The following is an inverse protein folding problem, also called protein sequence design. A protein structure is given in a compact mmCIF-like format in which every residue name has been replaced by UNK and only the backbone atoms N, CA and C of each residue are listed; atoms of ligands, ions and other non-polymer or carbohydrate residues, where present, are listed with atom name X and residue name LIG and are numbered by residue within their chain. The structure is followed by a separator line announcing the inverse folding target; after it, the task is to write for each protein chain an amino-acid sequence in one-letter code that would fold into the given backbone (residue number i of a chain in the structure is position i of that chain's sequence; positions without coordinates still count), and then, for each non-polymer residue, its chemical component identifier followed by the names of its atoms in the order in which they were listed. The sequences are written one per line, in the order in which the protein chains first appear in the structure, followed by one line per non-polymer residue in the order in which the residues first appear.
data_IF_366640985788
#
_entry.id   IF_366640985788
#
_cell.length_a   1.000
_cell.length_b   1.000
_cell.length_c   1.000
_cell.angle_alpha   90.00
_cell.angle_beta   90.00
_cell.angle_gamma   90.00
#
_symmetry.space_group_name_H-M   'P 1'
#
loop_
_entity.id
_entity.type
_entity.pdbx_description
1 polymer ?
#
# COMPACT_ATOMS: atom_id res chain seq x y z
N UNK A 1 12.51 43.40 -5.08
CA UNK A 1 14.27 42.76 -5.61
C UNK A 1 14.03 41.55 -4.92
N UNK A 2 14.74 40.92 -5.96
CA UNK A 2 14.18 39.27 -5.68
C UNK A 2 15.19 38.47 -5.45
N UNK A 3 15.31 37.55 -4.77
CA UNK A 3 16.04 36.41 -3.99
C UNK A 3 16.92 35.61 -5.03
N UNK A 4 18.22 35.81 -5.37
CA UNK A 4 18.85 34.60 -6.00
C UNK A 4 18.18 33.22 -5.66
N UNK A 5 18.02 32.21 -6.65
CA UNK A 5 18.84 30.99 -6.19
C UNK A 5 19.59 30.50 -7.41
N UNK A 6 20.33 29.63 -6.85
CA UNK A 6 21.34 29.32 -7.64
C UNK A 6 21.31 27.51 -7.54
N UNK A 7 21.32 27.30 -9.17
CA UNK A 7 21.27 25.77 -10.12
C UNK A 7 21.26 24.52 -9.29
N UNK A 8 20.42 23.44 -9.51
CA UNK A 8 20.81 21.57 -9.71
C UNK A 8 20.67 21.38 -10.84
N UNK A 9 21.73 21.50 -12.06
CA UNK A 9 22.27 20.46 -13.07
C UNK A 9 21.20 19.31 -13.24
N UNK A 10 20.19 19.54 -14.19
CA UNK A 10 19.51 18.13 -14.77
C UNK A 10 20.24 17.80 -16.18
N UNK A 11 21.12 16.34 -15.51
CA UNK A 11 21.79 15.27 -17.01
C UNK A 11 20.93 14.50 -17.58
N UNK A 12 19.71 14.87 -18.21
CA UNK A 12 19.71 13.93 -19.44
C UNK A 12 19.67 13.96 -20.74
N UNK A 13 20.78 12.85 -20.98
CA UNK A 13 20.94 12.35 -22.85
C UNK A 13 21.41 10.62 -23.04
N UNK A 14 20.24 10.61 -23.38
CA UNK A 14 20.33 9.46 -24.11
C UNK A 14 20.76 10.07 -25.71
N UNK A 15 20.79 8.99 -26.61
CA UNK A 15 21.19 7.81 -27.18
C UNK A 15 22.16 7.32 -28.00
N UNK A 16 22.13 6.09 -28.18
CA UNK A 16 21.90 5.68 -30.00
C UNK A 16 22.42 4.35 -30.11
N UNK A 17 21.92 3.20 -30.65
CA UNK A 17 21.83 2.54 -31.80
C UNK A 17 23.05 1.14 -31.95
N UNK A 18 22.66 0.44 -32.71
CA UNK A 18 21.42 -0.22 -33.51
C UNK A 18 21.75 -1.65 -33.74
N UNK A 19 20.62 -2.23 -34.28
CA UNK A 19 20.88 -3.82 -35.20
C UNK A 19 21.55 -5.02 -34.31
N UNK A 20 20.44 -6.03 -34.87
CA UNK A 20 20.31 -7.87 -35.20
C UNK A 20 20.90 -8.56 -34.57
N UNK A 21 20.69 -9.80 -34.62
CA UNK A 21 20.01 -10.35 -35.21
C UNK A 21 19.47 -11.35 -34.57
N UNK A 22 17.98 -12.22 -35.02
CA UNK A 22 17.43 -13.10 -34.64
C UNK A 22 18.54 -14.48 -34.01
N UNK A 23 17.84 -15.04 -32.78
CA UNK A 23 18.18 -16.75 -32.19
C UNK A 23 16.69 -16.78 -31.51
N UNK A 24 15.85 -17.02 -32.13
CA UNK A 24 14.53 -18.44 -31.29
C UNK A 24 15.39 -19.39 -30.77
N UNK A 25 14.87 -19.63 -29.67
CA UNK A 25 14.86 -20.69 -28.97
C UNK A 25 13.75 -20.56 -27.56
N UNK A 26 12.94 -21.66 -27.93
CA UNK A 26 11.51 -22.06 -27.04
C UNK A 26 12.31 -21.27 -25.31
N UNK A 27 11.49 -20.89 -24.64
CA UNK A 27 11.27 -21.19 -22.99
C UNK A 27 9.71 -21.02 -22.94
N UNK A 28 8.62 -22.20 -22.75
CA UNK A 28 7.24 -22.12 -22.71
C UNK A 28 7.98 -21.82 -21.10
N UNK A 29 7.85 -20.81 -20.51
CA UNK A 29 7.50 -20.61 -19.08
C UNK A 29 5.72 -20.24 -19.00
N UNK A 30 5.37 -21.21 -18.31
CA UNK A 30 3.87 -20.86 -17.86
C UNK A 30 4.06 -20.26 -16.72
N UNK A 31 3.55 -18.66 -16.36
CA UNK A 31 3.70 -17.77 -16.15
C UNK A 31 3.25 -18.03 -13.91
N UNK A 32 4.32 -18.28 -13.49
CA UNK A 32 3.57 -18.42 -12.03
C UNK A 32 3.91 -16.91 -11.59
N UNK A 33 2.89 -16.44 -10.80
CA UNK A 33 3.48 -15.43 -9.60
C UNK A 33 3.72 -13.57 -10.63
N UNK A 34 2.81 -13.54 -11.96
CA UNK A 34 2.90 -12.06 -12.08
C UNK A 34 1.21 -11.55 -11.60
N UNK A 35 1.23 -10.64 -10.93
CA UNK A 35 0.36 -9.73 -10.25
C UNK A 35 -0.95 -8.95 -11.39
N UNK A 36 0.18 -8.73 -12.31
CA UNK A 36 -0.20 -7.23 -13.31
C UNK A 36 0.87 -7.74 -14.31
N UNK A 37 -0.19 -7.34 -15.44
CA UNK A 37 0.10 -7.30 -16.61
C UNK A 37 0.19 -6.34 -18.02
N UNK A 38 0.55 -6.39 -18.55
CA UNK A 38 0.56 -5.70 -19.75
C UNK A 38 -0.88 -5.89 -20.71
N UNK A 39 -1.03 -4.83 -21.94
CA UNK A 39 -1.77 -5.44 -23.10
C UNK A 39 -1.75 -6.55 -23.89
N UNK A 40 -0.23 -6.10 -24.24
CA UNK A 40 0.78 -7.57 -24.75
C UNK A 40 0.40 -8.91 -24.25
N UNK A 41 0.96 -9.06 -22.85
CA UNK A 41 0.84 -9.99 -21.96
C UNK A 41 -0.45 -11.13 -21.86
N UNK A 42 -1.53 -9.53 -21.75
CA UNK A 42 -2.89 -10.21 -22.11
C UNK A 42 -3.45 -10.98 -23.38
N UNK A 43 -2.73 -10.29 -24.46
CA UNK A 43 -3.03 -10.65 -26.00
C UNK A 43 -2.57 -12.22 -25.77
N UNK A 44 -1.50 -12.10 -25.21
CA UNK A 44 -0.63 -13.67 -25.51
C UNK A 44 -1.45 -14.70 -24.44
N UNK A 45 -1.84 -14.18 -23.35
CA UNK A 45 -2.77 -15.46 -22.71
C UNK A 45 -3.88 -15.35 -23.09
N UNK A 46 -4.79 -14.71 -23.50
CA UNK A 46 -6.14 -15.08 -24.29
C UNK A 46 -6.40 -15.00 -25.41
N UNK A 47 -4.97 -15.27 -26.22
CA UNK A 47 -5.29 -15.85 -27.63
C UNK A 47 -5.83 -14.87 -28.49
N UNK A 48 -5.93 -13.39 -27.98
CA UNK A 48 -6.40 -12.34 -29.08
C UNK A 48 -5.50 -11.21 -29.12
N UNK A 49 -6.08 -10.28 -29.79
CA UNK A 49 -5.28 -9.26 -30.32
C UNK A 49 -5.36 -7.53 -29.41
N UNK A 50 -4.61 -7.64 -29.12
CA UNK A 50 -4.37 -5.99 -27.85
C UNK A 50 -5.27 -5.41 -28.59
N UNK A 51 -5.84 -4.92 -29.43
CA UNK A 51 -7.33 -4.19 -29.78
C UNK A 51 -8.64 -4.66 -29.01
N UNK A 52 -9.00 -6.19 -28.73
CA UNK A 52 -9.55 -6.95 -28.46
C UNK A 52 -9.51 -6.81 -27.12
N UNK A 53 -8.00 -6.66 -26.72
CA UNK A 53 -7.93 -6.45 -24.76
C UNK A 53 -8.61 -4.94 -24.32
N UNK A 54 -8.17 -3.88 -25.56
CA UNK A 54 -8.83 -3.26 -25.11
C UNK A 54 -10.38 -2.57 -25.04
N UNK A 55 -10.90 -3.25 -25.99
CA UNK A 55 -12.09 -3.52 -26.19
C UNK A 55 -13.08 -4.40 -24.77
N UNK A 56 -12.40 -5.52 -24.75
CA UNK A 56 -12.81 -5.96 -23.54
C UNK A 56 -12.55 -5.24 -21.77
N UNK A 57 -11.40 -4.54 -21.71
CA UNK A 57 -11.47 -3.49 -21.17
C UNK A 57 -12.25 -2.34 -20.44
N UNK A 58 -12.58 -1.79 -21.84
CA UNK A 58 -14.05 -1.17 -21.95
C UNK A 58 -15.16 -1.80 -21.53
N UNK A 59 -15.63 -2.59 -21.62
CA UNK A 59 -16.40 -3.85 -21.21
C UNK A 59 -16.48 -3.95 -20.19
N UNK A 60 -15.72 -4.26 -19.56
CA UNK A 60 -15.29 -4.34 -18.04
C UNK A 60 -15.49 -3.76 -17.07
N UNK A 61 -15.08 -2.29 -17.49
CA UNK A 61 -15.32 -0.72 -16.94
C UNK A 61 -16.60 -0.44 -16.66
N UNK A 62 -17.56 -0.67 -18.46
CA UNK A 62 -19.07 -0.25 -18.35
C UNK A 62 -20.18 -1.53 -17.52
N UNK A 63 -19.30 -2.79 -17.14
CA UNK A 63 -19.78 -3.77 -16.52
C UNK A 63 -19.95 -3.50 -14.79
N UNK A 64 -18.61 -3.03 -14.61
CA UNK A 64 -18.22 -2.87 -13.21
C UNK A 64 -18.39 -1.22 -12.79
N UNK A 65 -19.38 -0.51 -13.83
CA UNK A 65 -19.29 1.02 -13.18
C UNK A 65 -19.23 1.10 -11.75
N UNK A 66 -19.45 0.90 -10.67
CA UNK A 66 -19.51 1.29 -9.71
C UNK A 66 -17.70 0.97 -8.62
N UNK A 67 -16.81 0.20 -9.39
CA UNK A 67 -15.92 0.36 -8.95
C UNK A 67 -14.90 0.80 -9.70
N UNK A 68 -13.74 1.56 -9.00
CA UNK A 68 -12.92 2.12 -9.49
C UNK A 68 -12.31 1.70 -10.80
N UNK A 69 -11.65 2.46 -11.85
CA UNK A 69 -11.12 1.85 -12.93
C UNK A 69 -9.39 1.11 -12.55
N UNK A 70 -8.80 1.76 -11.43
CA UNK A 70 -7.84 1.31 -10.62
C UNK A 70 -7.73 -0.22 -10.05
N UNK A 71 -9.26 -0.23 -10.29
CA UNK A 71 -8.78 -2.00 -9.64
C UNK A 71 -8.84 -3.11 -10.52
N UNK A 72 -8.96 -2.45 -11.85
CA UNK A 72 -8.74 -3.24 -13.26
C UNK A 72 -7.37 -2.75 -14.10
N UNK A 73 -7.35 -1.46 -14.09
CA UNK A 73 -6.22 -0.94 -14.95
C UNK A 73 -5.47 0.55 -14.47
N UNK A 74 -4.43 0.45 -14.43
CA UNK A 74 -3.87 1.68 -13.60
C UNK A 74 -2.44 2.12 -14.92
N UNK A 75 -2.47 3.34 -15.44
CA UNK A 75 -1.50 3.37 -16.43
C UNK A 75 -1.16 2.12 -17.52
N UNK A 76 -2.39 1.63 -17.74
CA UNK A 76 -1.96 0.96 -19.19
C UNK A 76 -1.19 -0.65 -18.50
N UNK A 77 -1.42 -0.34 -17.09
CA UNK A 77 -1.01 -1.39 -16.70
C UNK A 77 -2.61 -2.22 -15.96
N UNK A 78 -2.34 -3.64 -16.24
CA UNK A 78 -3.88 -4.64 -15.61
C UNK A 78 -3.07 -5.78 -14.80
N UNK A 79 -4.54 -5.55 -13.69
CA UNK A 79 -4.43 -6.53 -12.86
C UNK A 79 -5.09 -8.07 -12.83
N UNK A 80 -4.70 -8.21 -11.72
CA UNK A 80 -5.19 -9.77 -12.33
C UNK A 80 -6.69 -10.20 -11.80
N UNK A 81 -7.05 -9.54 -11.72
CA UNK A 81 -9.05 -9.53 -11.24
C UNK A 81 -9.15 -9.25 -13.27
N UNK A 82 -8.46 -7.85 -13.68
CA UNK A 82 -8.79 -7.79 -15.01
C UNK A 82 -8.49 -8.99 -16.34
N UNK A 83 -7.51 -9.53 -15.70
CA UNK A 83 -7.14 -11.01 -16.48
C UNK A 83 -8.35 -12.17 -16.11
N UNK A 84 -9.13 -12.01 -14.95
CA UNK A 84 -10.10 -13.09 -15.16
C UNK A 84 -11.36 -12.63 -15.37
N UNK A 85 -11.82 -11.25 -15.27
CA UNK A 85 -12.82 -10.77 -16.15
C UNK A 85 -12.74 -11.30 -17.80
N UNK A 86 -11.66 -10.91 -18.69
CA UNK A 86 -11.29 -10.62 -19.57
C UNK A 86 -11.49 -12.19 -20.25
N UNK A 87 -10.83 -13.27 -19.33
CA UNK A 87 -11.75 -14.57 -19.61
C UNK A 87 -12.86 -15.04 -19.39
N UNK A 88 -13.76 -14.45 -18.44
CA UNK A 88 -15.57 -14.22 -18.97
C UNK A 88 -16.33 -13.47 -19.72
N UNK A 89 -15.60 -12.17 -20.08
CA UNK A 89 -15.82 -11.97 -21.62
C UNK A 89 -15.86 -13.01 -22.80
N UNK A 90 -14.29 -13.60 -22.80
CA UNK A 90 -13.94 -14.77 -23.76
C UNK A 90 -15.17 -16.04 -24.00
N UNK A 91 -15.61 -16.06 -22.70
CA UNK A 91 -16.62 -17.79 -22.30
C UNK A 91 -18.12 -17.03 -22.68
N UNK A 92 -18.37 -15.85 -22.53
CA UNK A 92 -19.51 -15.29 -23.11
C UNK A 92 -19.54 -15.18 -24.64
N UNK A 93 -20.95 -15.40 -24.96
CA UNK A 93 -21.45 -15.05 -26.31
C UNK A 93 -21.56 -13.80 -27.22
N UNK A 94 -21.16 -13.10 -26.35
CA UNK A 94 -21.37 -11.55 -26.38
C UNK A 94 -21.00 -10.71 -25.69
N UNK A 95 -20.38 -9.36 -25.55
CA UNK A 95 -20.15 -8.90 -24.59
C UNK A 95 -21.06 -8.11 -23.71
N UNK A 96 -22.60 -8.13 -24.86
CA UNK A 96 -24.05 -7.78 -23.95
C UNK A 96 -24.27 -9.01 -22.55
N UNK A 97 -24.05 -10.06 -22.96
CA UNK A 97 -24.32 -11.36 -22.33
C UNK A 97 -23.95 -11.16 -20.96
N UNK A 98 -22.16 -10.75 -21.21
CA UNK A 98 -21.05 -10.69 -19.75
C UNK A 98 -22.06 -9.55 -19.02
N UNK A 99 -22.15 -8.49 -19.51
CA UNK A 99 -22.84 -7.39 -18.78
C UNK A 99 -23.99 -7.73 -17.95
N UNK A 100 -24.83 -8.33 -18.65
CA UNK A 100 -26.04 -8.64 -18.25
C UNK A 100 -25.81 -10.07 -17.08
N UNK A 101 -24.49 -11.05 -17.38
CA UNK A 101 -24.32 -11.83 -16.30
C UNK A 101 -24.01 -10.78 -14.78
N UNK A 102 -23.16 -9.99 -15.42
CA UNK A 102 -22.46 -8.79 -13.87
C UNK A 102 -23.77 -8.20 -13.23
N UNK A 103 -24.51 -7.65 -13.76
CA UNK A 103 -26.07 -7.22 -13.66
C UNK A 103 -26.68 -8.22 -12.89
N UNK A 104 -26.85 -9.28 -13.33
CA UNK A 104 -27.63 -10.30 -12.31
C UNK A 104 -27.28 -10.56 -11.68
N UNK A 105 -25.80 -10.96 -11.01
CA UNK A 105 -24.52 -11.14 -9.60
C UNK A 105 -25.35 -10.08 -8.82
N UNK A 106 -24.85 -9.18 -9.67
CA UNK A 106 -25.43 -8.06 -8.53
C UNK A 106 -26.90 -7.31 -8.08
N UNK A 107 -27.26 -8.22 -8.39
CA UNK A 107 -29.02 -7.91 -8.05
C UNK A 107 -29.34 -8.68 -7.06
N UNK A 108 -29.60 -7.95 -5.85
CA UNK A 108 -29.73 -8.60 -4.49
C UNK A 108 -30.58 -9.96 -4.80
N UNK A 109 -31.74 -10.65 -4.43
CA UNK A 109 -32.59 -11.14 -4.47
C UNK A 109 -33.79 -10.05 -3.78
N UNK A 110 -34.90 -9.59 -4.20
CA UNK A 110 -35.68 -8.76 -3.80
C UNK A 110 -36.36 -9.85 -3.18
N UNK A 111 -36.32 -9.75 -2.03
CA UNK A 111 -37.05 -10.88 -0.83
C UNK A 111 -38.38 -9.86 -1.11
N UNK A 112 -39.57 -10.40 -1.36
CA UNK A 112 -40.80 -9.48 -1.33
C UNK A 112 -41.21 -9.50 0.09
N UNK A 113 -40.57 -7.96 0.32
CA UNK A 113 -41.41 -7.71 1.47
C UNK A 113 -42.81 -7.82 1.51
N UNK A 114 -43.57 -8.22 2.81
CA UNK A 114 -44.99 -8.62 2.20
C UNK A 114 -45.35 -7.27 3.12
N UNK A 115 -45.51 -6.17 2.38
CA UNK A 115 -46.00 -5.26 2.63
C UNK A 115 -46.10 -4.60 1.35
N UNK A 116 -46.81 -4.85 0.45
CA UNK A 116 -47.76 -4.58 -0.82
C UNK A 116 -49.35 -5.13 -0.76
N UNK A 117 -49.79 -4.94 -0.31
CA UNK A 117 -51.53 -5.27 -0.07
C UNK A 117 -52.04 -4.43 -1.32
N UNK A 118 -52.54 -5.32 -2.25
CA UNK A 118 -53.68 -4.62 -3.55
C UNK A 118 -52.39 -4.18 -4.62
N UNK A 119 -52.65 -4.29 -5.53
CA UNK A 119 -53.79 -4.89 -6.53
C UNK A 119 -53.70 -5.88 -7.65
N UNK A 120 -53.68 -6.92 -8.48
CA UNK A 120 -53.56 -6.82 -9.68
C UNK A 120 -52.83 -8.60 -9.85
N UNK A 121 -54.15 -9.40 -9.75
CA UNK A 121 -53.74 -11.00 -10.21
C UNK A 121 -52.72 -11.37 -10.89
N UNK A 122 -51.87 -12.45 -9.50
CA UNK A 122 -50.69 -13.04 -10.16
C UNK A 122 -50.68 -14.65 -10.05
N UNK A 123 -51.40 -15.22 -11.24
CA UNK A 123 -51.54 -16.47 -11.30
C UNK A 123 -50.95 -17.46 -10.78
N UNK A 124 -51.65 -18.63 -9.72
CA UNK A 124 -51.44 -19.48 -9.33
C UNK A 124 -50.09 -19.97 -10.37
N UNK A 125 -49.15 -19.80 -9.97
CA UNK A 125 -47.75 -20.80 -10.02
C UNK A 125 -46.92 -20.91 -8.56
N UNK A 126 -46.06 -22.10 -8.15
CA UNK A 126 -45.16 -22.03 -7.08
C UNK A 126 -45.82 -22.32 -6.03
N UNK A 127 -47.01 -23.07 -5.28
CA UNK A 127 -46.76 -23.57 -3.75
C UNK A 127 -45.53 -23.92 -3.61
N UNK A 128 -43.97 -22.68 -3.21
CA UNK A 128 -43.22 -23.99 -2.52
C UNK A 128 -43.21 -24.32 -1.35
N UNK A 129 -42.46 -25.22 -0.88
CA UNK A 129 -43.05 -26.50 0.24
C UNK A 129 -42.46 -25.02 1.39
N UNK A 130 -43.86 -24.86 1.97
CA UNK A 130 -43.52 -24.05 3.49
C UNK A 130 -42.80 -24.27 4.49
N UNK A 131 -42.18 -25.63 4.26
CA UNK A 131 -41.92 -25.97 5.34
C UNK A 131 -40.02 -25.96 5.37
N UNK A 132 -39.87 -25.89 3.70
CA UNK A 132 -38.54 -25.85 3.23
C UNK A 132 -37.94 -24.19 3.78
N UNK A 133 -38.95 -23.00 3.09
CA UNK A 133 -38.55 -22.12 2.98
C UNK A 133 -38.88 -21.28 4.46
N UNK A 134 -39.13 -21.93 5.63
CA UNK A 134 -39.09 -21.77 7.54
C UNK A 134 -37.42 -21.80 7.32
N UNK A 135 -37.25 -23.25 7.12
CA UNK A 135 -36.08 -23.73 7.73
C UNK A 135 -34.61 -22.58 7.08
N UNK A 136 -35.16 -22.38 5.98
CA UNK A 136 -33.89 -21.44 4.99
C UNK A 136 -34.28 -20.07 5.82
N UNK A 137 -35.49 -19.71 6.73
CA UNK A 137 -35.63 -17.98 6.99
C UNK A 137 -34.71 -18.11 8.38
N UNK A 138 -35.06 -19.25 8.98
CA UNK A 138 -34.32 -19.69 10.36
C UNK A 138 -32.91 -19.39 10.18
N UNK A 139 -32.24 -20.43 9.33
CA UNK A 139 -30.84 -20.44 8.77
C UNK A 139 -30.63 -19.08 8.28
N UNK A 140 -30.90 -18.04 8.02
CA UNK A 140 -30.60 -16.85 7.04
C UNK A 140 -30.15 -16.09 8.09
N UNK A 141 -31.44 -15.93 8.99
CA UNK A 141 -31.15 -15.34 10.27
C UNK A 141 -30.34 -15.55 11.60
N UNK A 142 -29.83 -16.97 11.86
CA UNK A 142 -28.90 -17.27 12.19
C UNK A 142 -27.65 -16.85 11.39
N UNK A 143 -27.19 -17.08 10.43
CA UNK A 143 -26.16 -16.70 9.35
C UNK A 143 -26.10 -15.07 10.20
N UNK A 144 -26.70 -14.40 9.98
CA UNK A 144 -27.04 -13.29 10.11
C UNK A 144 -26.84 -12.39 11.33
N UNK A 145 -27.12 -13.18 12.29
CA UNK A 145 -26.53 -12.71 14.09
C UNK A 145 -25.16 -13.24 13.99
N UNK A 146 -24.53 -14.65 13.25
CA UNK A 146 -22.95 -15.04 13.08
C UNK A 146 -22.45 -13.70 12.57
N UNK A 147 -22.91 -13.10 11.48
CA UNK A 147 -21.71 -12.52 10.91
C UNK A 147 -21.42 -10.91 11.59
N UNK A 148 -23.00 -10.44 12.26
CA UNK A 148 -23.16 -9.26 13.13
C UNK A 148 -22.27 -9.43 14.56
N UNK A 149 -21.91 -10.56 15.33
CA UNK A 149 -21.54 -10.90 15.97
C UNK A 149 -19.71 -11.14 15.66
N UNK A 150 -19.49 -11.83 14.70
CA UNK A 150 -17.80 -11.67 13.81
C UNK A 150 -18.26 -10.01 13.87
N UNK A 151 -18.51 -9.00 13.11
CA UNK A 151 -18.16 -8.02 12.68
C UNK A 151 -17.67 -7.06 13.65
N UNK A 152 -18.73 -7.35 14.70
CA UNK A 152 -19.04 -6.70 16.07
C UNK A 152 -16.98 -6.72 16.44
N UNK A 153 -16.90 -8.05 16.59
CA UNK A 153 -15.71 -8.50 17.23
C UNK A 153 -14.45 -8.22 16.56
N UNK A 154 -14.45 -8.31 15.07
CA UNK A 154 -13.53 -7.54 14.35
C UNK A 154 -12.93 -6.43 14.49
N UNK A 155 -13.94 -5.55 15.05
CA UNK A 155 -14.22 -4.30 15.12
C UNK A 155 -13.40 -4.06 16.57
N UNK A 156 -14.28 -4.26 17.49
CA UNK A 156 -13.03 -4.57 18.91
C UNK A 156 -12.18 -5.35 18.64
N UNK A 157 -11.27 -5.39 17.79
CA UNK A 157 -10.29 -6.08 17.87
C UNK A 157 -9.03 -4.60 17.01
N UNK A 158 -9.76 -4.52 16.20
CA UNK A 158 -9.00 -3.21 15.28
C UNK A 158 -9.42 -1.96 16.03
N UNK A 159 -10.13 -2.03 16.63
CA UNK A 159 -10.05 -0.80 17.89
C UNK A 159 -8.71 -0.88 19.24
N UNK A 160 -8.53 -2.01 19.66
CA UNK A 160 -7.86 -2.50 19.98
C UNK A 160 -6.77 -2.37 19.82
N UNK A 161 -6.14 -2.97 18.76
CA UNK A 161 -4.63 -2.69 17.88
C UNK A 161 -4.80 -1.52 17.29
N UNK A 162 -5.67 -0.92 17.44
CA UNK A 162 -5.25 1.27 17.20
C UNK A 162 -4.76 1.36 18.19
N UNK A 163 -5.69 1.27 19.36
CA UNK A 163 -5.13 1.82 20.71
C UNK A 163 -3.48 1.77 21.22
N UNK A 164 -3.27 0.08 21.08
CA UNK A 164 -1.88 -0.40 20.97
C UNK A 164 -0.20 0.33 20.38
N UNK A 165 -0.80 0.67 19.07
CA UNK A 165 -0.03 1.76 18.08
C UNK A 165 0.04 3.14 18.49
N UNK A 166 -1.11 3.22 19.11
CA UNK A 166 -0.98 4.73 19.40
C UNK A 166 -0.01 4.91 21.01
N UNK A 167 -0.27 3.50 21.65
CA UNK A 167 0.15 3.63 22.83
C UNK A 167 2.04 3.51 22.57
N UNK A 168 2.19 2.58 21.75
CA UNK A 168 3.88 2.75 21.70
C UNK A 168 4.55 3.54 20.64
N UNK A 169 3.33 4.35 19.67
CA UNK A 169 3.82 5.59 19.02
C UNK A 169 4.27 6.35 20.52
N UNK A 170 3.84 6.76 21.43
CA UNK A 170 3.73 7.64 22.50
C UNK A 170 4.98 6.96 22.93
N UNK A 171 5.48 5.84 23.39
CA UNK A 171 6.66 4.89 24.09
C UNK A 171 7.67 5.14 23.47
N UNK A 172 7.70 4.95 21.55
CA UNK A 172 8.88 5.73 20.74
C UNK A 172 9.53 7.19 20.76
N UNK A 173 8.38 7.90 20.65
CA UNK A 173 8.50 9.79 20.94
C UNK A 173 9.35 9.76 22.48
N UNK A 174 8.93 9.45 23.37
CA UNK A 174 9.20 9.96 24.82
C UNK A 174 10.39 8.71 25.02
N UNK A 175 11.30 7.80 24.55
CA UNK A 175 12.31 7.54 24.62
C UNK A 175 13.02 8.22 23.65
N UNK A 176 13.05 8.09 22.13
CA UNK A 176 13.58 9.42 21.42
C UNK A 176 14.10 10.65 22.27
N UNK A 177 13.02 10.85 22.68
CA UNK A 177 13.40 12.51 23.62
C UNK A 177 14.12 12.66 24.91
N UNK A 178 13.97 11.02 25.36
CA UNK A 178 15.14 10.89 26.50
C UNK A 178 16.63 10.66 25.94
N UNK A 179 16.47 9.88 24.30
CA UNK A 179 17.87 9.70 24.00
C UNK A 179 18.64 11.08 23.49
N UNK A 180 17.71 11.79 23.07
CA UNK A 180 18.50 12.98 22.52
C UNK A 180 19.09 14.27 23.75
N UNK A 181 17.92 14.17 24.81
CA UNK A 181 18.94 14.48 26.25
C UNK A 181 19.82 13.82 26.65
N UNK A 182 20.27 12.69 26.75
CA UNK A 182 21.07 11.93 26.72
C UNK A 182 22.25 12.24 25.95
N UNK A 183 22.24 12.55 24.84
CA UNK A 183 22.98 12.36 23.83
C UNK A 183 23.47 14.24 24.16
N UNK A 184 23.09 14.95 24.65
CA UNK A 184 23.20 16.60 24.95
C UNK A 184 23.89 16.77 25.82
N UNK A 185 23.51 16.24 27.37
CA UNK A 185 24.48 15.99 28.02
C UNK A 185 25.67 15.20 27.79
N UNK A 186 26.07 13.87 27.26
CA UNK A 186 27.32 13.15 26.59
C UNK A 186 28.07 14.70 26.02
N UNK A 187 27.55 15.44 24.94
CA UNK A 187 28.71 15.91 24.57
C UNK A 187 28.97 17.40 25.17
N UNK A 188 28.08 17.67 26.42
CA UNK A 188 28.49 18.51 27.55
C UNK A 188 29.36 18.18 28.35
N UNK A 189 29.30 17.09 28.72
CA UNK A 189 30.25 16.43 29.60
C UNK A 189 31.62 16.26 28.76
N UNK A 190 31.54 15.75 27.76
CA UNK A 190 33.12 15.80 26.81
C UNK A 190 33.57 17.03 26.66
N UNK A 191 32.62 18.08 26.45
CA UNK A 191 33.51 19.47 25.86
C UNK A 191 33.91 19.80 27.41
N UNK A 192 33.31 19.84 28.87
CA UNK A 192 33.88 19.73 30.18
C UNK A 192 35.32 19.30 30.39
N UNK A 193 35.29 17.77 30.28
CA UNK A 193 36.41 17.42 30.07
C UNK A 193 37.45 17.78 28.88
N UNK A 194 37.33 18.15 27.84
CA UNK A 194 38.53 18.47 26.92
C UNK A 194 38.77 20.16 27.64
N UNK A 195 37.85 20.87 28.57
CA UNK A 195 38.35 21.91 28.75
C UNK A 195 38.42 22.29 29.96
N UNK A 196 39.16 21.22 31.16
CA UNK A 196 39.34 20.45 32.19
C UNK A 196 41.12 20.10 31.74
N UNK A 197 41.01 19.29 30.90
CA UNK A 197 42.59 18.74 30.63
C UNK A 197 43.36 19.80 29.53
N UNK A 198 42.97 20.69 28.96
CA UNK A 198 43.63 22.02 28.40
C UNK A 198 44.10 22.55 29.56
N UNK A 199 43.23 23.17 30.33
CA UNK A 199 43.46 23.67 31.68
C UNK A 199 44.56 23.17 32.35
N UNK A 200 44.64 21.89 32.93
CA UNK A 200 46.16 21.58 33.27
C UNK A 200 46.99 21.55 32.58
N UNK A 201 46.80 21.51 31.47
CA UNK A 201 48.34 21.58 30.66
C UNK A 201 48.29 23.01 30.90
N UNK A 202 47.38 24.18 30.64
CA UNK A 202 47.95 25.50 30.62
C UNK A 202 48.97 25.28 32.39
N UNK A 203 48.31 24.83 33.51
CA UNK A 203 48.42 25.10 34.93
C UNK A 203 50.13 24.42 34.74
N UNK A 204 50.55 23.37 34.02
CA UNK A 204 51.95 22.50 33.90
C UNK A 204 52.59 23.75 33.24
N UNK A 205 52.25 23.52 31.81
CA UNK A 205 53.32 24.82 31.28
C UNK A 205 53.57 26.21 31.87
N UNK A 206 52.44 27.06 32.57
CA UNK A 206 52.62 27.91 33.52
C UNK A 206 53.86 27.88 34.41
N UNK A 207 53.81 26.69 35.22
CA UNK A 207 54.43 26.10 36.14
C UNK A 207 55.72 25.83 35.64
N UNK A 208 55.94 25.16 34.77
CA UNK A 208 57.07 25.26 34.16
C UNK A 208 57.63 26.58 33.65
N UNK A 209 57.56 27.37 33.09
CA UNK A 209 58.19 28.75 32.64
C UNK A 209 58.38 29.67 34.02
N UNK A 210 58.00 29.52 35.21
CA UNK A 210 57.77 30.03 36.30
C UNK A 210 59.18 29.81 37.03
N UNK A 211 58.84 28.02 36.79
CA UNK A 211 60.57 27.68 37.35
C UNK A 211 61.51 27.78 36.67
N UNK A 212 61.37 27.82 35.68
CA UNK A 212 62.76 27.99 34.38
C UNK A 212 63.28 29.69 34.41
N UNK A 213 62.00 30.64 34.92
CA UNK A 213 62.76 31.76 34.89
C UNK A 213 63.42 32.14 36.53
N UNK A 214 62.78 31.66 37.31
CA UNK A 214 63.49 31.59 38.76
C UNK A 214 65.06 30.71 38.61
N UNK A 215 64.96 29.57 37.70
CA UNK A 215 66.36 29.64 37.64
C UNK A 215 67.39 30.14 36.56
N UNK A 216 66.91 31.05 35.75
CA UNK A 216 67.54 32.01 35.31
C UNK A 216 67.96 33.07 36.34
N UNK A 217 66.81 33.49 36.88
CA UNK A 217 67.78 34.64 37.73
C UNK A 217 68.27 34.06 39.12
N UNK A 218 68.17 32.81 39.50
CA UNK A 218 69.61 32.14 40.35
C UNK A 218 70.85 32.07 39.38
N UNK A 219 70.81 31.71 38.30
CA UNK A 219 71.93 31.97 37.41
C UNK A 219 72.87 33.40 37.04
N UNK A 220 71.99 34.34 37.07
CA UNK A 220 72.24 35.69 36.96
C UNK A 220 72.76 36.42 38.55
N UNK A 221 72.61 35.72 39.43
CA UNK A 221 73.06 36.22 41.01
C UNK A 221 74.27 35.78 41.35
N UNK A 222 74.36 34.63 40.88
CA UNK A 222 75.90 33.71 40.89
C UNK A 222 77.13 33.88 40.63
#
# INVERSE_FOLDING_TARGET
MNQDIIDVDCLATEPDTDQTVNSSLNTTEHPTDRSVFTAKDLAAILESTERTVYKYAAKIIEAWHWLPESDFRVDGIYTAKALEEMKRIKACKNANAYIALIASENQKPVIPTAKTSNTGKISSALALPTRQTEVLESRLATIQGNLSAQNISVQDRVKLALTRISEEKQRTNNNQSALDEARKQQIAMKATQDALEEHEVYQQVKNAVKEQLLIEELQQQG
#
